data_IF_658880106555
#
_entry.id   IF_658880106555
#
_cell.length_a   1.000
_cell.length_b   1.000
_cell.length_c   1.000
_cell.angle_alpha   90.00
_cell.angle_beta   90.00
_cell.angle_gamma   90.00
#
_symmetry.space_group_name_H-M   'P 1'
#
loop_
_entity.id
_entity.type
_entity.pdbx_description
1 polymer ?
#
# COMPACT_ATOMS: atom_id res chain seq x y z
N UNK A 1 23.30 11.21 46.55
CA UNK A 1 21.46 11.36 46.25
C UNK A 1 20.85 9.94 47.19
N UNK A 2 20.25 10.14 47.86
CA UNK A 2 19.14 9.50 48.97
C UNK A 2 18.19 8.35 48.29
N UNK A 3 18.63 7.24 48.21
CA UNK A 3 17.15 6.66 47.32
C UNK A 3 16.04 6.78 48.05
N UNK A 4 15.90 7.27 49.01
CA UNK A 4 14.87 7.65 49.78
C UNK A 4 14.45 9.07 49.49
N UNK A 5 14.51 9.76 48.88
CA UNK A 5 14.10 11.18 48.39
C UNK A 5 13.20 10.82 47.17
N UNK A 6 14.13 9.55 46.34
CA UNK A 6 14.21 9.26 44.56
C UNK A 6 12.71 9.05 45.41
N UNK A 7 12.46 7.96 46.41
CA UNK A 7 11.19 7.38 46.61
C UNK A 7 10.23 8.00 46.80
N UNK A 8 10.52 8.89 47.75
CA UNK A 8 9.42 9.73 48.41
C UNK A 8 9.25 11.00 46.97
N UNK A 9 9.69 11.33 46.23
CA UNK A 9 9.59 11.94 45.19
C UNK A 9 8.28 11.26 44.14
N UNK A 10 8.78 10.04 44.11
CA UNK A 10 8.11 8.99 43.19
C UNK A 10 6.57 8.97 43.93
N UNK A 11 6.24 8.59 44.87
CA UNK A 11 5.10 8.48 46.10
C UNK A 11 4.56 9.71 46.17
N UNK A 12 5.08 10.94 45.52
CA UNK A 12 4.58 12.50 45.54
C UNK A 12 3.93 13.01 44.42
N UNK A 13 4.28 11.70 43.53
CA UNK A 13 3.92 12.26 42.14
C UNK A 13 2.19 11.47 42.34
N UNK A 14 1.15 12.75 41.57
CA UNK A 14 -0.14 12.39 41.83
C UNK A 14 -0.48 11.12 40.48
N UNK A 15 -0.38 9.83 41.03
CA UNK A 15 -1.01 8.96 39.65
C UNK A 15 -2.05 9.36 39.77
N UNK A 16 -1.43 10.50 38.47
CA UNK A 16 -2.78 10.91 37.27
C UNK A 16 -2.99 9.46 36.62
N UNK A 17 -3.78 9.13 37.34
CA UNK A 17 -4.88 7.82 36.48
C UNK A 17 -5.40 8.77 35.65
N UNK A 18 -3.97 8.65 34.05
CA UNK A 18 -5.22 9.11 33.53
C UNK A 18 -6.16 8.67 32.75
N UNK A 19 -7.62 8.89 33.59
CA UNK A 19 -8.77 8.49 33.20
C UNK A 19 -9.39 8.57 31.61
N UNK A 20 -8.73 8.18 31.15
CA UNK A 20 -8.80 8.15 29.43
C UNK A 20 -10.22 8.44 28.94
N UNK A 21 -10.91 9.04 28.90
CA UNK A 21 -12.63 9.24 28.81
C UNK A 21 -13.06 7.98 27.86
N UNK A 22 -14.04 7.36 28.35
CA UNK A 22 -14.57 6.03 27.39
C UNK A 22 -14.91 6.61 26.02
N UNK A 23 -15.42 8.18 26.09
CA UNK A 23 -15.73 8.79 24.69
C UNK A 23 -14.13 8.74 23.61
N UNK A 24 -13.25 8.55 24.05
CA UNK A 24 -12.30 8.75 23.15
C UNK A 24 -11.45 7.38 22.54
N UNK A 25 -12.12 6.20 24.03
CA UNK A 25 -11.55 4.45 23.27
C UNK A 25 -12.58 4.56 22.48
N UNK A 26 -13.80 4.83 22.68
CA UNK A 26 -14.76 4.40 21.43
C UNK A 26 -14.83 5.09 20.30
N UNK A 27 -14.32 5.90 20.47
CA UNK A 27 -13.76 7.14 19.06
C UNK A 27 -12.59 6.26 18.06
N UNK A 28 -11.76 6.25 18.73
CA UNK A 28 -10.43 5.08 18.57
C UNK A 28 -10.53 3.86 18.15
N UNK A 29 -11.12 3.27 18.58
CA UNK A 29 -11.74 1.92 18.60
C UNK A 29 -12.82 2.22 17.32
N UNK A 30 -13.57 2.59 16.90
CA UNK A 30 -14.59 2.95 15.79
C UNK A 30 -13.86 3.85 14.67
N UNK A 31 -12.47 4.58 14.62
CA UNK A 31 -11.69 5.02 13.61
C UNK A 31 -10.81 3.27 13.37
N UNK A 32 -10.41 3.08 13.91
CA UNK A 32 -9.35 1.59 13.60
C UNK A 32 -10.70 0.58 13.14
N UNK A 33 -11.86 0.13 13.50
CA UNK A 33 -12.47 -0.44 12.84
C UNK A 33 -12.91 0.01 11.42
N UNK A 34 -13.46 1.59 11.18
CA UNK A 34 -13.51 1.96 10.00
C UNK A 34 -12.27 1.95 8.81
N UNK A 35 -11.05 2.42 9.41
CA UNK A 35 -9.95 1.68 8.77
C UNK A 35 -9.67 0.25 8.22
N UNK A 36 -9.83 -0.91 9.22
CA UNK A 36 -9.97 -2.12 8.97
C UNK A 36 -11.16 -2.53 8.10
N UNK A 37 -12.05 -1.76 7.82
CA UNK A 37 -13.15 -2.02 7.08
C UNK A 37 -13.03 -1.85 5.84
N UNK A 38 -12.11 -0.54 5.28
CA UNK A 38 -11.48 0.43 4.15
C UNK A 38 -10.47 -0.62 3.80
N UNK A 39 -9.25 -1.10 4.25
CA UNK A 39 -8.60 -2.23 4.02
C UNK A 39 -9.18 -3.62 3.16
N UNK A 40 -10.52 -3.95 4.26
CA UNK A 40 -11.09 -5.37 3.82
C UNK A 40 -11.51 -4.84 2.32
N UNK A 41 -12.15 -3.92 1.98
CA UNK A 41 -12.56 -3.73 0.71
C UNK A 41 -11.72 -3.66 -0.17
N UNK A 42 -10.67 -2.97 -0.13
CA UNK A 42 -9.40 -2.54 -0.56
C UNK A 42 -8.75 -4.25 -1.53
N UNK A 43 -8.62 -5.45 0.05
CA UNK A 43 -8.27 -6.45 -0.14
C UNK A 43 -9.12 -7.80 -1.61
N UNK A 44 -10.91 -7.29 -1.30
CA UNK A 44 -11.66 -7.68 -2.40
C UNK A 44 -11.68 -7.39 -3.35
N UNK A 45 -11.57 -6.18 -3.56
CA UNK A 45 -11.60 -5.06 -4.78
C UNK A 45 -9.77 -5.76 -5.57
N UNK A 46 -8.91 -6.20 -4.50
CA UNK A 46 -7.19 -6.77 -5.26
C UNK A 46 -8.03 -8.26 -5.77
N UNK A 47 -8.29 -8.89 -4.78
CA UNK A 47 -8.32 -10.31 -5.20
C UNK A 47 -9.22 -10.27 -6.45
N UNK A 48 -10.22 -9.20 -6.74
CA UNK A 48 -11.59 -9.47 -8.12
C UNK A 48 -10.33 -8.66 -9.61
N UNK A 49 -9.18 -8.17 -8.86
CA UNK A 49 -8.97 -7.75 -10.16
C UNK A 49 -7.44 -8.46 -10.24
N UNK A 50 -7.08 -9.69 -9.61
CA UNK A 50 -5.87 -10.77 -9.87
C UNK A 50 -6.95 -11.53 -10.95
N UNK A 51 -8.05 -12.00 -10.46
CA UNK A 51 -8.71 -13.35 -11.24
C UNK A 51 -9.30 -12.20 -12.49
N UNK A 52 -9.98 -10.95 -12.52
CA UNK A 52 -9.73 -10.24 -13.85
C UNK A 52 -8.22 -10.49 -14.64
N UNK A 53 -7.24 -10.25 -14.08
CA UNK A 53 -6.12 -10.48 -15.11
C UNK A 53 -5.75 -11.70 -15.42
N UNK A 54 -5.94 -12.90 -14.67
CA UNK A 54 -5.71 -14.47 -15.04
C UNK A 54 -6.84 -14.59 -15.74
N UNK A 55 -8.06 -13.92 -16.53
CA UNK A 55 -9.39 -14.39 -17.21
C UNK A 55 -8.68 -13.67 -18.78
N UNK A 56 -7.97 -12.53 -18.47
CA UNK A 56 -7.55 -11.44 -19.81
C UNK A 56 -6.70 -13.00 -20.75
N UNK A 57 -6.53 -13.29 -20.42
CA UNK A 57 -5.33 -14.28 -21.49
C UNK A 57 -5.97 -15.20 -22.48
N UNK A 58 -7.08 -15.95 -21.43
CA UNK A 58 -8.63 -16.62 -22.61
C UNK A 58 -9.18 -15.68 -23.04
N UNK A 59 -9.39 -14.61 -23.30
CA UNK A 59 -10.08 -13.98 -24.17
C UNK A 59 -9.54 -13.67 -25.55
N UNK A 60 -9.65 -14.55 -26.42
CA UNK A 60 -9.14 -13.89 -28.25
C UNK A 60 -8.99 -12.71 -28.58
N UNK A 61 -9.83 -11.59 -27.83
CA UNK A 61 -9.55 -10.45 -27.61
C UNK A 61 -8.07 -9.94 -27.99
N UNK A 62 -6.91 -10.99 -27.20
CA UNK A 62 -5.86 -9.90 -26.79
C UNK A 62 -4.90 -11.17 -27.17
N UNK A 63 -5.06 -12.01 -27.91
CA UNK A 63 -4.10 -12.94 -28.65
C UNK A 63 -2.91 -13.07 -27.44
N UNK A 64 -3.00 -13.07 -26.54
CA UNK A 64 -1.42 -13.53 -25.85
C UNK A 64 -1.14 -14.53 -26.13
N UNK A 65 -0.17 -15.01 -26.88
CA UNK A 65 0.29 -16.09 -27.58
C UNK A 65 1.64 -16.75 -27.26
N UNK A 66 2.08 -18.12 -26.83
CA UNK A 66 3.82 -18.37 -27.18
C UNK A 66 4.84 -17.66 -25.92
N UNK A 67 5.81 -17.32 -26.59
CA UNK A 67 6.57 -16.57 -25.12
C UNK A 67 6.25 -15.65 -24.50
N UNK A 68 5.16 -14.95 -24.81
CA UNK A 68 4.80 -13.47 -24.32
C UNK A 68 3.79 -14.10 -23.11
N UNK A 69 2.99 -15.13 -23.18
CA UNK A 69 1.77 -16.16 -22.25
C UNK A 69 2.75 -16.38 -20.81
N UNK A 70 4.22 -16.98 -21.43
CA UNK A 70 4.82 -17.10 -19.82
C UNK A 70 5.40 -15.77 -19.31
N UNK A 71 5.82 -14.73 -19.93
CA UNK A 71 5.99 -13.79 -19.27
C UNK A 71 4.99 -13.34 -19.21
N UNK A 72 3.60 -12.85 -18.91
CA UNK A 72 2.33 -12.73 -18.61
C UNK A 72 2.28 -13.28 -17.55
N UNK A 73 2.08 -14.89 -17.46
CA UNK A 73 2.11 -15.53 -16.02
C UNK A 73 3.07 -15.00 -14.72
N UNK A 74 3.88 -14.90 -15.00
CA UNK A 74 5.37 -14.41 -15.04
C UNK A 74 5.12 -13.38 -13.62
N UNK A 75 4.62 -12.52 -14.36
CA UNK A 75 4.45 -10.63 -13.96
C UNK A 75 3.41 -10.76 -12.92
N UNK A 76 2.29 -11.66 -13.05
CA UNK A 76 0.73 -12.26 -12.52
C UNK A 76 1.38 -12.82 -11.68
N UNK A 77 2.65 -13.78 -11.27
CA UNK A 77 2.49 -14.62 -10.57
C UNK A 77 3.41 -13.85 -9.52
N UNK A 78 4.52 -12.67 -9.74
CA UNK A 78 5.21 -11.79 -8.96
C UNK A 78 3.99 -10.95 -8.38
N UNK A 79 2.97 -9.99 -9.23
CA UNK A 79 2.08 -9.61 -8.74
C UNK A 79 1.42 -9.94 -7.50
N UNK A 80 0.91 -11.36 -7.33
CA UNK A 80 0.40 -11.82 -6.26
C UNK A 80 1.33 -12.03 -5.17
N UNK A 81 2.09 -12.45 -5.32
CA UNK A 81 3.11 -12.61 -4.13
C UNK A 81 3.30 -11.41 -3.53
N UNK A 82 3.42 -10.05 -4.17
CA UNK A 82 3.38 -9.16 -3.67
C UNK A 82 2.63 -8.67 -3.07
N UNK A 83 1.44 -8.75 -3.52
CA UNK A 83 -0.03 -8.55 -2.81
C UNK A 83 -0.19 -9.40 -1.85
N UNK A 84 0.29 -10.74 -0.90
CA UNK A 84 0.02 -11.96 -0.75
C UNK A 84 1.03 -10.97 0.93
N UNK A 85 2.35 -10.62 0.20
CA UNK A 85 2.85 -10.24 1.78
C UNK A 85 2.35 -8.37 2.01
N UNK A 86 1.59 -7.90 1.53
CA UNK A 86 0.95 -6.86 1.68
C UNK A 86 -0.43 -7.20 2.72
N UNK A 87 -1.16 -8.40 2.21
CA UNK A 87 -2.18 -8.88 3.36
C UNK A 87 -1.60 -9.48 4.63
N UNK A 88 -0.52 -9.73 4.37
CA UNK A 88 0.01 -10.42 5.39
C UNK A 88 0.38 -9.59 6.65
N UNK A 89 0.79 -8.50 6.49
CA UNK A 89 0.68 -7.10 7.51
C UNK A 89 -0.57 -6.53 7.82
N UNK A 90 -1.33 -6.68 6.86
CA UNK A 90 -2.55 -5.95 7.39
C UNK A 90 -3.32 -7.38 8.52
N UNK A 91 -3.36 -8.21 7.98
CA UNK A 91 -4.05 -9.09 9.12
C UNK A 91 -3.52 -9.26 10.45
N UNK A 92 -1.85 -9.17 10.63
CA UNK A 92 -1.39 -8.79 11.93
C UNK A 92 -1.85 -7.40 12.45
N UNK A 93 -2.23 -6.32 11.49
CA UNK A 93 -3.02 -4.98 12.23
C UNK A 93 -4.45 -5.63 12.69
N UNK A 94 -5.23 -6.49 11.96
CA UNK A 94 -5.99 -6.40 12.46
C UNK A 94 -6.42 -7.43 13.27
N UNK A 95 -5.76 -8.27 13.48
CA UNK A 95 -5.79 -9.15 15.00
C UNK A 95 -5.33 -8.75 16.40
N UNK A 96 -4.10 -7.93 16.22
CA UNK A 96 -3.93 -7.08 16.69
C UNK A 96 -5.06 -5.63 17.55
N UNK A 97 -5.92 -5.00 17.01
CA UNK A 97 -6.99 -4.33 16.83
C UNK A 97 -8.33 -5.46 17.69
N UNK A 98 -8.03 -6.55 17.50
CA UNK A 98 -9.54 -7.58 18.00
C UNK A 98 -8.99 -7.91 19.30
N UNK A 99 -7.41 -7.40 19.72
CA UNK A 99 -7.23 -7.51 21.19
C UNK A 99 -8.05 -6.36 22.02
N UNK A 100 -8.44 -7.18 23.34
CA UNK A 100 -9.11 -6.29 24.02
C UNK A 100 -8.53 -5.58 24.84
N UNK A 101 -7.18 -5.34 24.87
CA UNK A 101 -6.29 -4.94 25.46
C UNK A 101 -5.59 -3.76 24.69
N UNK A 102 -6.39 -3.40 23.14
CA UNK A 102 -5.72 -2.65 22.54
C UNK A 102 -6.32 -1.25 22.53
N UNK A 103 -6.80 -0.65 23.51
CA UNK A 103 -7.26 0.54 23.78
C UNK A 103 -7.95 1.06 25.19
N UNK A 104 -6.94 -0.08 25.96
CA UNK A 104 -6.83 0.47 27.24
C UNK A 104 -5.85 1.50 27.60
N UNK A 105 -4.99 2.14 27.10
CA UNK A 105 -3.96 2.24 27.63
C UNK A 105 -3.24 3.71 26.57
N UNK A 106 -2.99 4.75 26.59
CA UNK A 106 -2.48 5.81 25.90
C UNK A 106 -1.28 5.24 25.01
N UNK A 107 -0.26 4.61 26.10
CA UNK A 107 0.84 3.44 24.83
C UNK A 107 0.33 2.80 24.18
N UNK A 108 -1.25 2.20 24.09
CA UNK A 108 -1.79 1.18 23.34
C UNK A 108 -2.17 2.17 22.23
N UNK A 109 -2.54 3.29 22.23
CA UNK A 109 -3.24 4.45 21.13
C UNK A 109 -1.47 4.59 20.41
N UNK A 110 -1.04 5.63 20.81
CA UNK A 110 0.53 5.69 20.48
C UNK A 110 1.02 4.57 19.21
N UNK A 111 1.15 2.92 19.83
CA UNK A 111 1.15 2.00 18.83
C UNK A 111 0.38 2.01 17.95
N UNK A 112 -0.93 2.06 18.02
CA UNK A 112 -1.85 1.90 17.10
C UNK A 112 -1.45 2.41 16.29
N UNK A 113 -1.43 4.25 16.15
CA UNK A 113 -0.87 5.52 15.45
C UNK A 113 0.44 4.76 14.77
N UNK A 114 1.57 4.21 15.23
CA UNK A 114 2.88 3.85 14.40
C UNK A 114 2.59 2.99 13.70
N UNK A 115 1.77 1.67 13.98
CA UNK A 115 1.63 0.23 13.30
C UNK A 115 0.47 0.85 11.56
N UNK A 116 -0.51 2.33 12.44
CA UNK A 116 -0.81 2.26 10.96
C UNK A 116 -0.28 2.91 10.11
N UNK A 117 0.75 4.64 11.19
CA UNK A 117 1.70 4.80 9.83
C UNK A 117 2.66 3.65 9.53
N UNK A 118 2.97 2.57 9.43
CA UNK A 118 3.80 1.84 9.28
C UNK A 118 3.46 1.12 7.87
N UNK A 119 1.99 0.64 8.49
CA UNK A 119 0.83 -0.24 7.17
C UNK A 119 0.71 1.17 6.15
N UNK A 120 0.58 2.45 5.91
CA UNK A 120 0.34 3.00 5.01
C UNK A 120 1.75 3.80 4.27
N UNK A 121 3.25 2.96 5.02
CA UNK A 121 4.41 3.35 4.56
C UNK A 121 4.64 2.17 3.53
N UNK A 122 4.57 1.31 4.00
CA UNK A 122 4.42 -0.29 3.24
C UNK A 122 3.43 -0.45 2.26
N UNK A 123 2.44 0.51 2.70
CA UNK A 123 1.58 0.36 0.98
C UNK A 123 2.21 0.94 -0.15
N UNK A 124 2.39 1.99 0.44
CA UNK A 124 3.21 3.07 -0.51
C UNK A 124 4.79 2.44 -1.41
N UNK A 125 5.25 1.87 -0.28
CA UNK A 125 6.58 0.94 -0.69
C UNK A 125 6.46 0.21 -1.87
N UNK A 126 5.25 -0.97 -1.79
CA UNK A 126 4.82 -1.83 -2.21
C UNK A 126 3.85 -1.53 -3.51
N UNK A 127 3.31 -0.10 -3.32
CA UNK A 127 3.53 0.56 -4.94
C UNK A 127 4.08 0.80 -5.83
N UNK A 128 5.13 1.17 -5.07
CA UNK A 128 6.25 1.43 -5.90
C UNK A 128 6.85 0.28 -6.80
N UNK A 129 7.27 -0.75 -5.77
CA UNK A 129 7.90 -1.44 -6.37
C UNK A 129 7.01 -2.34 -7.09
N UNK A 130 5.47 -2.16 -7.24
CA UNK A 130 4.94 -3.12 -8.22
C UNK A 130 4.86 -2.17 -9.48
N UNK A 131 4.91 -0.66 -9.90
CA UNK A 131 5.13 0.18 -10.54
C UNK A 131 5.84 -0.42 -12.06
N UNK A 132 6.75 -0.96 -11.92
CA UNK A 132 7.54 -1.45 -13.70
C UNK A 132 6.51 -2.71 -13.84
N UNK A 133 6.26 -3.78 -12.74
CA UNK A 133 5.51 -4.82 -12.87
C UNK A 133 3.93 -4.67 -13.87
N UNK A 134 3.57 -3.53 -13.17
CA UNK A 134 2.16 -2.82 -13.78
C UNK A 134 2.28 -2.43 -15.58
N UNK A 135 3.25 -1.67 -15.68
CA UNK A 135 3.46 -0.80 -16.08
C UNK A 135 3.78 -1.96 -17.78
N UNK A 136 4.66 -3.71 -17.28
CA UNK A 136 5.25 -4.06 -17.94
C UNK A 136 3.64 -4.91 -18.52
N UNK A 137 2.89 -5.37 -17.99
CA UNK A 137 1.37 -6.16 -17.56
C UNK A 137 0.60 -5.01 -18.62
N UNK A 138 0.39 -3.73 -18.44
CA UNK A 138 -0.08 -2.91 -19.05
C UNK A 138 0.34 -2.92 -20.86
N UNK A 139 1.67 -2.69 -20.93
CA UNK A 139 2.30 -3.13 -22.17
C UNK A 139 1.77 -4.30 -22.81
N UNK A 140 2.00 -5.88 -22.27
CA UNK A 140 1.44 -6.69 -22.62
C UNK A 140 -0.08 -6.96 -23.51
N UNK A 141 -1.04 -6.25 -22.42
CA UNK A 141 -2.36 -5.95 -22.70
C UNK A 141 -2.38 -5.10 -23.81
N UNK A 142 -2.12 -4.35 -23.70
CA UNK A 142 -2.51 -2.88 -25.09
C UNK A 142 -2.11 -3.60 -26.34
N UNK A 143 -0.88 -4.04 -26.67
CA UNK A 143 -0.07 -4.34 -27.60
C UNK A 143 -0.52 -5.59 -28.65
N UNK A 144 -1.59 -6.46 -27.70
CA UNK A 144 -1.89 -7.69 -28.39
C UNK A 144 -0.82 -8.30 -29.78
N UNK A 145 -1.00 -8.42 -30.71
CA UNK A 145 -0.39 -9.00 -31.61
C UNK A 145 1.42 -8.54 -31.58
N UNK A 146 1.30 -7.06 -31.55
CA UNK A 146 2.40 -6.18 -31.84
C UNK A 146 3.51 -6.29 -30.48
N UNK A 147 2.66 -7.14 -29.48
CA UNK A 147 3.48 -6.91 -28.22
C UNK A 147 5.02 -8.03 -28.38
N UNK A 148 5.12 -8.93 -29.22
CA UNK A 148 6.10 -9.28 -29.89
C UNK A 148 6.93 -8.46 -30.63
N UNK A 149 6.63 -7.92 -31.34
CA UNK A 149 7.48 -6.99 -32.01
C UNK A 149 7.80 -5.14 -31.04
N UNK A 150 7.12 -5.07 -30.31
CA UNK A 150 7.44 -4.19 -29.72
C UNK A 150 8.51 -5.04 -28.04
N UNK A 151 8.34 -6.00 -28.12
CA UNK A 151 9.95 -6.27 -27.00
C UNK A 151 10.78 -6.94 -27.65
N UNK A 152 10.67 -7.37 -29.01
CA UNK A 152 12.22 -7.19 -30.08
C UNK A 152 12.86 -6.34 -30.02
N UNK A 153 11.83 -4.71 -30.79
CA UNK A 153 12.45 -3.55 -30.56
C UNK A 153 12.90 -2.97 -29.75
N UNK A 154 12.84 -3.75 -28.31
CA UNK A 154 13.23 -3.34 -26.97
C UNK A 154 14.66 -4.15 -26.87
N UNK A 155 14.45 -5.25 -26.99
CA UNK A 155 15.77 -6.30 -27.19
C UNK A 155 16.76 -5.85 -27.65
N UNK A 156 16.62 -5.25 -29.23
CA UNK A 156 17.51 -4.95 -30.23
C UNK A 156 17.63 -2.88 -30.12
N UNK A 157 17.82 -2.70 -28.73
CA UNK A 157 17.66 -1.07 -28.58
C UNK A 157 18.78 -0.24 -29.01
N UNK A 158 19.91 -0.57 -29.44
CA UNK A 158 21.31 -0.28 -30.48
C UNK A 158 20.43 -0.37 -31.58
N UNK A 159 19.76 -1.44 -32.42
CA UNK A 159 19.59 -0.99 -33.98
C UNK A 159 17.97 -0.65 -34.18
N UNK A 160 17.24 -0.46 -33.24
CA UNK A 160 16.27 0.47 -33.14
C UNK A 160 16.01 1.70 -32.98
N UNK A 161 17.25 2.45 -31.91
CA UNK A 161 17.83 4.12 -31.94
C UNK A 161 18.13 4.44 -33.43
N UNK A 162 19.17 2.61 -33.93
CA UNK A 162 19.63 3.59 -35.18
C UNK A 162 18.83 3.85 -36.32
N UNK A 163 17.25 3.38 -36.65
CA UNK A 163 16.42 3.19 -37.35
C UNK A 163 15.16 3.90 -37.24
N UNK A 164 14.64 3.83 -35.89
CA UNK A 164 13.30 4.56 -35.80
C UNK A 164 13.67 5.15 -34.38
N UNK A 165 14.54 6.35 -34.35
CA UNK A 165 14.47 6.81 -32.90
C UNK A 165 13.50 7.66 -32.58
N UNK A 166 12.49 8.10 -33.40
CA UNK A 166 11.39 8.55 -33.31
C UNK A 166 10.23 7.61 -32.06
N UNK A 167 10.65 6.63 -32.14
CA UNK A 167 9.93 5.54 -31.48
C UNK A 167 10.18 5.48 -30.13
N UNK A 168 11.59 5.30 -29.74
CA UNK A 168 12.36 5.62 -28.97
C UNK A 168 11.80 6.82 -27.93
N UNK A 169 12.19 7.81 -28.28
CA UNK A 169 11.51 9.13 -27.81
C UNK A 169 10.12 9.21 -27.25
N UNK A 170 9.10 8.56 -28.38
CA UNK A 170 7.84 8.23 -27.86
C UNK A 170 7.39 7.81 -27.11
N UNK A 171 8.06 6.43 -26.74
CA UNK A 171 8.44 5.67 -25.56
C UNK A 171 8.59 5.74 -24.42
N UNK A 172 10.08 6.57 -24.57
CA UNK A 172 10.50 7.23 -23.22
C UNK A 172 9.74 8.30 -22.84
N UNK A 173 8.74 9.42 -23.56
CA UNK A 173 8.52 10.76 -22.88
C UNK A 173 7.44 10.14 -22.19
N UNK A 174 6.51 8.84 -22.82
CA UNK A 174 5.04 8.30 -22.28
C UNK A 174 5.26 7.73 -21.16
N UNK A 175 6.28 6.62 -21.15
CA UNK A 175 7.00 5.92 -20.23
C UNK A 175 6.93 7.23 -18.70
N UNK A 176 8.19 7.93 -19.31
CA UNK A 176 7.97 9.17 -17.97
C UNK A 176 6.54 9.65 -17.77
N UNK A 177 5.76 10.03 -18.26
CA UNK A 177 4.67 10.40 -18.19
C UNK A 177 3.85 9.84 -17.11
N UNK A 178 3.68 8.37 -17.77
CA UNK A 178 2.52 7.29 -17.32
C UNK A 178 3.54 6.88 -15.37
N UNK A 179 4.64 6.75 -15.38
CA UNK A 179 5.19 6.88 -14.14
C UNK A 179 5.35 8.14 -13.20
N UNK A 180 5.05 9.47 -13.69
CA UNK A 180 4.76 10.63 -13.15
C UNK A 180 3.08 10.49 -12.52
N UNK A 181 2.18 10.66 -13.63
CA UNK A 181 1.18 10.48 -13.31
C UNK A 181 0.21 9.22 -12.29
N UNK A 182 1.08 8.18 -12.68
CA UNK A 182 0.43 6.62 -11.48
C UNK A 182 1.28 7.05 -9.85
N UNK A 183 2.68 7.46 -9.96
CA UNK A 183 2.76 8.35 -8.66
C UNK A 183 1.53 9.33 -7.94
N UNK A 184 1.80 10.60 -9.17
CA UNK A 184 0.69 11.48 -8.30
C UNK A 184 -0.62 10.54 -8.21
N UNK A 185 -1.20 9.97 -9.08
CA UNK A 185 -2.44 9.24 -8.36
C UNK A 185 -2.27 8.22 -7.26
N UNK A 186 -1.09 7.60 -7.12
CA UNK A 186 -1.13 6.88 -6.20
C UNK A 186 -0.80 7.88 -4.69
N UNK A 187 -0.28 8.88 -5.00
CA UNK A 187 -0.48 9.75 -3.26
C UNK A 187 -1.40 10.15 -3.32
N UNK A 188 -2.04 11.09 -4.14
CA UNK A 188 -3.38 11.25 -3.63
C UNK A 188 -4.49 10.40 -3.65
N UNK A 189 -4.21 9.09 -3.27
CA UNK A 189 -5.12 8.77 -3.47
C UNK A 189 -4.78 7.64 -1.66
N UNK A 190 -3.55 7.69 -1.50
CA UNK A 190 -3.16 7.48 -0.41
C UNK A 190 -3.30 8.75 0.89
N UNK A 191 -3.38 10.03 0.38
CA UNK A 191 -3.69 11.44 1.62
C UNK A 191 -5.44 10.90 1.52
N UNK A 192 -5.96 10.80 0.70
CA UNK A 192 -7.66 10.52 0.58
C UNK A 192 -8.33 9.62 1.45
N UNK A 193 -7.55 8.27 1.39
CA UNK A 193 -8.11 7.53 1.63
C UNK A 193 -7.64 6.90 3.66
N UNK A 194 -6.34 7.20 3.89
CA UNK A 194 -5.73 6.96 4.76
C UNK A 194 -5.65 8.78 5.48
N UNK A 195 -5.15 9.37 4.94
CA UNK A 195 -4.08 10.83 5.29
C UNK A 195 -5.58 11.46 6.63
N UNK A 196 -7.02 11.23 6.03
CA UNK A 196 -7.52 11.85 6.91
C UNK A 196 -7.91 10.97 7.97
N UNK A 197 -8.03 9.90 8.32
CA UNK A 197 -7.58 8.94 9.76
C UNK A 197 -6.53 9.02 10.43
N UNK A 198 -4.93 9.30 9.84
CA UNK A 198 -4.22 9.58 10.38
C UNK A 198 -4.03 10.57 11.17
N UNK A 199 -4.41 11.63 10.25
CA UNK A 199 -4.75 12.91 11.19
C UNK A 199 -5.83 13.06 12.34
N UNK A 200 -6.62 12.30 12.18
CA UNK A 200 -7.85 12.10 13.17
C UNK A 200 -7.09 11.77 14.32
N UNK A 201 -6.34 10.64 14.36
CA UNK A 201 -5.95 9.73 15.26
C UNK A 201 -4.18 10.65 15.88
N UNK A 202 -3.98 11.48 15.15
CA UNK A 202 -2.37 12.15 15.42
C UNK A 202 -3.29 13.19 16.32
N UNK A 203 -4.72 14.02 16.00
CA UNK A 203 -5.42 14.74 16.97
C UNK A 203 -5.69 14.34 18.04
N UNK A 204 -6.45 13.01 18.07
CA UNK A 204 -6.64 11.96 19.10
C UNK A 204 -5.42 12.09 20.39
N UNK A 205 -4.64 11.64 19.98
CA UNK A 205 -2.72 11.73 20.35
C UNK A 205 -2.56 13.04 21.18
N UNK A 206 -2.68 13.64 20.45
CA UNK A 206 -2.26 15.37 21.05
C UNK A 206 -3.31 16.11 22.05
N UNK A 207 -4.62 15.48 21.83
CA UNK A 207 -5.58 15.79 23.04
C UNK A 207 -4.90 14.91 24.22
N UNK A 208 -4.54 13.83 24.05
CA UNK A 208 -3.78 12.85 25.41
C UNK A 208 -2.74 13.35 25.91
N UNK A 209 -1.90 14.03 25.16
CA UNK A 209 -0.40 14.91 25.92
C UNK A 209 -1.19 16.36 26.26
N UNK A 210 -1.72 17.10 25.90
CA UNK A 210 -3.00 18.48 26.93
C UNK A 210 -3.44 17.64 28.02
#
# INVERSE_FOLDING_TARGET
MNFDELKKQWDKQPEQDIKIKPEYLTKTKSLAEKMIKSFRREAIMWLSSIIFILIVPFIDLYQINGVISFIYYFLVFQFIIFGLYYYRRFYTISKMIKQPNTFTSRESIIRLYYEFHFAIETYRSSIYVLLPTAIALFVIMSGKDKTAEIVDKFYHFSHTLANEPGFIYTVLIVGIISVVLLILFSEWMIKKFYGRYLKQLKELMDEFEE
#
